data_IF_177687903941
#
_entry.id   IF_177687903941
#
_cell.length_a   1.000
_cell.length_b   1.000
_cell.length_c   1.000
_cell.angle_alpha   90.00
_cell.angle_beta   90.00
_cell.angle_gamma   90.00
#
_symmetry.space_group_name_H-M   'P 1'
#
loop_
_entity.id
_entity.type
_entity.pdbx_description
1 polymer ?
#
# COMPACT_ATOMS: atom_id res chain seq x y z
N UNK A 1 -7.56 -10.06 -21.16
CA UNK A 1 -8.26 -9.49 -20.81
C UNK A 1 -8.78 -10.00 -19.16
N UNK A 2 -8.45 -9.77 -18.16
CA UNK A 2 -8.30 -10.41 -17.14
C UNK A 2 -9.80 -10.09 -16.56
N UNK A 3 -10.90 -10.50 -16.16
CA UNK A 3 -12.37 -10.58 -15.97
C UNK A 3 -12.32 -9.40 -14.57
N UNK A 4 -13.23 -8.29 -14.92
CA UNK A 4 -13.49 -7.28 -13.93
C UNK A 4 -14.63 -8.30 -13.03
N UNK A 5 -13.33 -8.78 -11.34
CA UNK A 5 -14.36 -9.30 -10.69
C UNK A 5 -14.66 -7.68 -9.66
N UNK A 6 -15.79 -7.40 -10.36
CA UNK A 6 -16.68 -6.45 -9.00
C UNK A 6 -16.43 -7.16 -7.61
N UNK A 7 -15.47 -6.08 -7.04
CA UNK A 7 -15.11 -6.05 -5.82
C UNK A 7 -16.65 -6.05 -4.35
N UNK A 8 -16.46 -6.06 -3.56
CA UNK A 8 -17.64 -5.53 -2.98
C UNK A 8 -17.81 -3.95 -2.80
N UNK A 9 -18.75 -3.86 -2.74
CA UNK A 9 -19.14 -2.28 -3.24
C UNK A 9 -18.37 -1.32 -2.71
N UNK A 10 -17.79 -1.64 -1.43
CA UNK A 10 -17.42 -0.35 -0.22
C UNK A 10 -15.65 -0.89 0.15
N UNK A 11 -15.24 -1.82 -0.74
CA UNK A 11 -13.43 -2.00 -0.56
C UNK A 11 -12.93 -1.12 -0.29
N UNK A 12 -12.18 -0.83 0.86
CA UNK A 12 -11.04 0.50 0.84
C UNK A 12 -9.49 -0.68 0.30
N UNK A 13 -9.42 -1.66 0.40
CA UNK A 13 -7.97 -2.06 0.38
C UNK A 13 -8.16 -3.72 0.23
N UNK A 14 -7.76 -4.42 -0.67
CA UNK A 14 -7.32 -6.16 -0.27
C UNK A 14 -6.20 -6.12 -0.08
N UNK A 15 -5.35 -6.88 1.16
CA UNK A 15 -3.92 -6.78 1.40
C UNK A 15 -4.11 -8.87 1.01
N UNK A 16 -2.90 -9.12 0.03
CA UNK A 16 -2.65 -10.53 -0.26
C UNK A 16 -1.36 -10.71 0.73
N UNK A 17 -1.56 -12.23 0.90
CA UNK A 17 -0.30 -12.45 1.77
C UNK A 17 1.15 -13.11 0.44
N UNK A 18 2.29 -12.71 0.17
CA UNK A 18 3.34 -12.80 -0.59
C UNK A 18 4.25 -13.92 0.35
N UNK A 19 4.22 -14.05 0.97
CA UNK A 19 5.33 -14.74 2.25
C UNK A 19 4.15 -16.28 2.93
N UNK A 20 5.09 -17.11 3.62
CA UNK A 20 4.38 -17.82 4.96
C UNK A 20 4.05 -17.40 5.98
N UNK A 21 4.84 -16.40 6.58
CA UNK A 21 4.53 -15.31 7.36
C UNK A 21 3.13 -14.47 7.14
N UNK A 22 3.16 -14.45 6.13
CA UNK A 22 1.73 -13.12 6.03
C UNK A 22 0.79 -13.84 5.67
N UNK A 23 1.14 -15.49 5.37
CA UNK A 23 -0.20 -16.13 5.35
C UNK A 23 -0.85 -16.75 6.08
N UNK A 24 -0.14 -17.08 7.41
CA UNK A 24 -0.24 -17.52 8.85
C UNK A 24 -1.08 -16.70 9.42
N UNK A 25 -0.38 -15.01 9.29
CA UNK A 25 -0.84 -13.92 9.71
C UNK A 25 -2.45 -13.44 9.29
N UNK A 26 -2.50 -13.86 8.16
CA UNK A 26 -4.05 -13.36 7.40
C UNK A 26 -4.71 -14.41 7.95
N UNK A 27 -4.47 -15.78 8.24
CA UNK A 27 -5.38 -16.74 8.43
C UNK A 27 -5.84 -16.83 9.76
N UNK A 28 -5.09 -15.85 10.71
CA UNK A 28 -5.58 -16.36 12.22
C UNK A 28 -7.07 -16.14 12.43
N UNK A 29 -7.60 -16.50 13.52
CA UNK A 29 -8.91 -16.25 13.96
C UNK A 29 -9.86 -15.05 13.73
N UNK A 30 -8.55 -14.00 14.83
CA UNK A 30 -9.41 -12.55 14.27
C UNK A 30 -9.17 -12.02 13.03
N UNK A 31 -8.52 -12.60 12.01
CA UNK A 31 -8.93 -11.61 10.38
C UNK A 31 -10.02 -12.83 9.89
N UNK A 32 -10.57 -14.03 10.04
CA UNK A 32 -11.19 -14.80 9.44
C UNK A 32 -12.38 -13.96 9.03
N UNK A 33 -13.22 -12.90 9.94
CA UNK A 33 -14.50 -12.21 9.35
C UNK A 33 -14.18 -11.33 7.99
N UNK A 34 -12.77 -11.24 7.51
CA UNK A 34 -12.30 -9.94 6.79
C UNK A 34 -11.83 -11.06 5.42
N UNK A 35 -11.59 -12.44 5.98
CA UNK A 35 -11.22 -13.06 4.63
C UNK A 35 -12.44 -13.52 4.08
N UNK A 36 -12.60 -13.31 2.82
CA UNK A 36 -13.75 -13.79 1.77
C UNK A 36 -13.80 -15.44 1.83
N UNK A 37 -14.18 -15.86 1.87
CA UNK A 37 -14.98 -17.58 1.71
C UNK A 37 -13.95 -18.17 0.83
N UNK A 38 -13.44 -19.15 0.67
CA UNK A 38 -12.39 -19.37 -0.40
C UNK A 38 -12.47 -19.48 -1.96
N UNK A 39 -12.55 -19.14 -2.30
CA UNK A 39 -12.95 -19.34 -3.87
C UNK A 39 -12.06 -20.31 -4.43
N UNK A 40 -12.56 -21.36 -4.68
CA UNK A 40 -11.87 -22.42 -5.00
C UNK A 40 -11.71 -22.15 -6.62
N UNK A 41 -10.38 -21.48 -6.78
CA UNK A 41 -10.05 -21.16 -8.13
C UNK A 41 -9.34 -23.11 -8.48
N UNK A 42 -10.40 -23.76 -9.16
CA UNK A 42 -9.86 -24.91 -9.87
C UNK A 42 -8.78 -24.70 -10.34
N UNK A 43 -7.65 -24.50 -9.64
CA UNK A 43 -6.40 -25.00 -10.92
C UNK A 43 -5.97 -26.62 -11.75
N UNK A 44 -6.75 -26.85 -12.59
CA UNK A 44 -6.48 -27.77 -13.01
C UNK A 44 -5.09 -28.16 -13.26
N UNK A 45 -4.90 -28.82 -12.50
CA UNK A 45 -3.66 -29.77 -12.51
C UNK A 45 -3.41 -30.91 -13.87
N UNK A 46 -2.44 -29.98 -14.75
CA UNK A 46 -1.96 -31.23 -16.23
C UNK A 46 -1.15 -31.73 -15.41
N UNK A 47 -0.91 -32.79 -15.60
CA UNK A 47 -0.31 -34.02 -15.12
C UNK A 47 0.10 -34.62 -15.95
N UNK A 48 1.93 -34.43 -15.82
CA UNK A 48 3.09 -34.63 -16.07
C UNK A 48 3.86 -35.27 -15.31
N UNK A 49 3.52 -36.98 -15.11
CA UNK A 49 4.48 -37.25 -14.29
C UNK A 49 6.38 -37.62 -15.18
N UNK A 50 7.58 -36.67 -13.90
CA UNK A 50 8.58 -37.61 -13.73
C UNK A 50 9.41 -37.13 -13.07
N UNK A 51 10.49 -38.45 -12.46
CA UNK A 51 11.89 -38.04 -12.06
C UNK A 51 12.13 -37.44 -10.43
N UNK A 52 12.20 -38.01 -9.25
CA UNK A 52 13.09 -37.42 -8.33
C UNK A 52 13.98 -36.22 -8.32
N UNK A 53 13.23 -35.46 -7.97
CA UNK A 53 14.18 -34.13 -7.52
C UNK A 53 13.66 -33.33 -6.14
N UNK A 54 14.68 -32.98 -5.34
CA UNK A 54 14.42 -32.71 -4.18
C UNK A 54 12.45 -32.21 -3.93
N UNK A 55 12.08 -32.05 -2.48
CA UNK A 55 10.72 -31.57 -3.04
C UNK A 55 11.00 -30.16 -3.15
N UNK A 56 9.78 -29.86 -4.49
CA UNK A 56 10.07 -28.52 -4.74
C UNK A 56 8.97 -28.31 -3.91
N UNK A 57 9.08 -26.97 -3.12
CA UNK A 57 8.04 -25.75 -2.02
C UNK A 57 6.99 -25.93 -2.66
N UNK A 58 6.05 -26.43 -2.78
CA UNK A 58 4.32 -26.59 -3.17
C UNK A 58 4.02 -25.37 -3.12
N UNK A 59 2.77 -24.65 -3.97
CA UNK A 59 2.61 -23.38 -4.53
C UNK A 59 2.24 -22.82 -3.08
N UNK A 60 2.62 -21.40 -3.07
CA UNK A 60 2.31 -20.65 -1.91
C UNK A 60 1.00 -20.48 -2.10
N UNK A 61 0.53 -20.76 -0.85
CA UNK A 61 -0.66 -20.68 -0.53
C UNK A 61 -1.14 -19.17 -0.65
N UNK A 62 -1.75 -18.06 -1.51
CA UNK A 62 -2.06 -17.29 -1.50
C UNK A 62 -3.44 -16.94 -0.88
N UNK A 63 -3.67 -16.23 0.49
CA UNK A 63 -4.76 -15.40 1.09
C UNK A 63 -4.77 -14.06 0.75
N UNK A 64 -6.17 -13.62 1.11
CA UNK A 64 -6.34 -12.42 0.79
C UNK A 64 -7.77 -11.78 1.80
N UNK A 65 -7.06 -10.81 2.38
CA UNK A 65 -7.59 -10.08 3.51
C UNK A 65 -8.71 -8.56 3.17
N UNK A 66 -9.44 -8.63 2.72
CA UNK A 66 -10.29 -7.53 2.28
C UNK A 66 -10.95 -6.42 3.85
N UNK A 67 -10.53 -5.09 3.52
CA UNK A 67 -10.68 -3.90 4.18
C UNK A 67 -12.08 -3.39 3.73
N UNK A 68 -13.14 -3.04 4.08
CA UNK A 68 -14.02 -2.42 3.65
C UNK A 68 -14.78 -0.73 5.05
N UNK A 69 -15.61 -0.23 3.81
CA UNK A 69 -16.38 0.80 4.84
C UNK A 69 -17.43 0.31 5.30
N UNK A 70 -17.74 -0.72 5.35
CA UNK A 70 -18.49 -1.44 6.08
C UNK A 70 -18.10 -1.63 7.75
N UNK A 71 -16.93 -2.14 7.58
CA UNK A 71 -16.08 -2.30 9.16
C UNK A 71 -15.58 -1.22 9.30
N UNK A 72 -15.77 0.08 10.32
CA UNK A 72 -15.23 1.34 9.92
C UNK A 72 -13.87 0.41 11.14
N UNK A 73 -12.82 1.48 11.49
CA UNK A 73 -11.88 1.46 12.05
C UNK A 73 -12.27 1.82 13.76
N UNK A 74 -11.21 0.96 14.46
CA UNK A 74 -11.77 0.71 15.96
C UNK A 74 -11.86 2.45 16.49
N UNK A 75 -10.52 3.04 16.20
CA UNK A 75 -10.46 4.15 16.54
C UNK A 75 -10.44 5.27 14.90
N UNK A 76 -11.49 6.25 14.54
CA UNK A 76 -11.57 6.66 13.54
C UNK A 76 -11.02 7.78 13.01
N UNK A 77 -9.60 8.24 14.39
CA UNK A 77 -8.84 9.04 13.78
C UNK A 77 -7.09 7.86 13.63
N UNK A 78 -7.37 6.72 14.41
CA UNK A 78 -6.06 6.13 13.57
C UNK A 78 -6.20 5.33 12.62
N UNK A 79 -7.40 4.66 12.33
CA UNK A 79 -7.63 4.00 10.72
C UNK A 79 -7.56 2.98 11.17
N UNK A 80 -7.22 2.08 9.93
CA UNK A 80 -7.43 0.24 10.37
C UNK A 80 -6.34 0.01 10.51
N UNK A 81 -6.26 -0.17 12.04
CA UNK A 81 -4.50 -0.58 12.65
C UNK A 81 -3.76 -1.85 12.38
N UNK A 82 -2.99 -2.43 12.15
CA UNK A 82 -2.46 -3.44 12.05
C UNK A 82 -1.14 -3.52 12.51
N UNK A 83 -0.70 -4.62 13.63
CA UNK A 83 -0.36 -4.94 14.14
C UNK A 83 -0.06 -6.67 15.52
N UNK A 84 0.25 -6.60 16.70
CA UNK A 84 0.54 -7.86 17.02
C UNK A 84 -0.67 -8.07 18.51
N UNK A 85 -1.60 -6.68 18.85
CA UNK A 85 -1.95 -6.79 19.74
C UNK A 85 -4.00 -6.70 19.27
N UNK A 86 -4.41 -8.14 19.79
CA UNK A 86 -5.80 -7.93 19.20
C UNK A 86 -6.70 -6.94 20.38
N UNK A 87 -6.51 -6.54 20.78
CA UNK A 87 -6.89 -4.81 21.69
C UNK A 87 -7.32 -3.54 21.02
N UNK A 88 -6.06 -3.78 20.03
CA UNK A 88 -6.53 -2.22 19.24
C UNK A 88 -6.18 -2.39 18.07
N UNK A 89 -5.33 -3.50 17.27
CA UNK A 89 -5.95 -4.06 16.05
C UNK A 89 -6.91 -4.62 15.46
N UNK A 90 -7.44 -3.75 13.67
CA UNK A 90 -8.14 -3.68 12.87
C UNK A 90 -7.36 -5.59 12.40
N UNK A 91 -6.52 -5.49 12.24
CA UNK A 91 -5.81 -6.57 11.46
C UNK A 91 -4.69 -7.39 12.42
N UNK A 92 -4.78 -8.67 13.05
CA UNK A 92 -3.88 -9.14 13.63
C UNK A 92 -2.52 -9.87 12.53
N UNK A 93 -1.30 -9.58 12.90
CA UNK A 93 -0.20 -10.00 12.15
C UNK A 93 0.90 -10.80 12.98
N UNK A 94 0.14 -11.18 14.34
CA UNK A 94 0.72 -12.27 14.78
C UNK A 94 0.04 -13.07 15.82
N UNK A 95 -0.23 -14.04 16.64
CA UNK A 95 -0.74 -14.67 17.23
C UNK A 95 -0.28 -14.34 18.69
N UNK A 96 1.32 -14.18 18.62
CA UNK A 96 1.58 -14.08 19.69
C UNK A 96 2.45 -12.32 20.22
N UNK A 97 1.59 -11.16 20.95
CA UNK A 97 2.11 -10.42 21.00
C UNK A 97 4.09 -10.13 21.32
N UNK A 98 4.65 -9.69 20.66
CA UNK A 98 6.24 -9.35 21.24
C UNK A 98 7.16 -10.54 20.69
N UNK A 99 6.42 -11.62 19.92
CA UNK A 99 7.24 -12.36 19.02
C UNK A 99 7.35 -12.13 17.84
N UNK A 100 8.55 -12.00 17.31
CA UNK A 100 8.48 -11.96 15.96
C UNK A 100 8.58 -10.49 15.07
N UNK A 101 9.28 -9.38 15.99
CA UNK A 101 9.39 -7.91 15.80
C UNK A 101 8.31 -7.24 15.33
N UNK A 102 7.08 -7.53 15.28
CA UNK A 102 5.53 -6.72 15.00
C UNK A 102 5.58 -6.09 16.66
N UNK A 103 5.48 -4.99 16.20
CA UNK A 103 5.24 -4.06 17.09
C UNK A 103 3.54 -3.79 17.15
N UNK A 104 3.40 -4.00 18.73
CA UNK A 104 1.88 -3.60 19.30
C UNK A 104 0.23 -3.21 18.05
N UNK A 105 0.67 -2.06 17.87
CA UNK A 105 0.39 -1.07 16.46
C UNK A 105 2.09 -0.93 15.77
N UNK A 106 1.45 -1.81 14.46
CA UNK A 106 2.85 -1.49 13.74
C UNK A 106 2.36 -0.46 12.98
N UNK A 107 1.55 -0.69 11.99
CA UNK A 107 1.00 0.54 11.13
C UNK A 107 -0.63 0.75 10.50
N UNK A 108 -0.87 1.83 10.56
CA UNK A 108 -2.43 1.82 10.22
C UNK A 108 -2.40 2.25 8.68
N UNK A 109 -3.39 2.14 8.15
CA UNK A 109 -3.81 1.67 6.77
C UNK A 109 -5.40 3.00 6.95
N UNK A 110 -5.33 4.54 6.04
CA UNK A 110 -5.93 5.49 6.91
C UNK A 110 -6.29 6.39 5.41
N UNK A 111 -7.76 7.19 5.10
CA UNK A 111 -7.60 7.92 4.37
C UNK A 111 -7.32 9.19 4.82
N UNK A 112 -6.42 10.17 3.74
CA UNK A 112 -6.54 11.23 3.50
C UNK A 112 -8.05 11.61 3.25
N UNK A 113 -8.70 12.42 4.43
CA UNK A 113 -10.06 12.42 3.84
C UNK A 113 -10.17 13.92 3.27
N UNK A 114 -9.53 14.51 2.79
CA UNK A 114 -9.43 15.90 2.12
C UNK A 114 -9.23 15.26 0.56
N UNK A 115 -8.32 14.43 -0.24
CA UNK A 115 -8.24 14.02 -1.72
C UNK A 115 -8.45 12.66 -1.39
N UNK A 116 -9.01 11.85 -0.23
CA UNK A 116 -9.37 10.26 -0.64
C UNK A 116 -7.84 9.47 -1.11
N UNK A 117 -6.61 9.63 -1.09
CA UNK A 117 -5.47 9.09 -1.30
C UNK A 117 -5.88 8.16 -0.25
N UNK A 118 -5.24 6.80 -0.28
CA UNK A 118 -4.91 5.75 0.92
C UNK A 118 -3.69 6.04 1.24
N UNK A 119 -3.09 6.39 2.58
CA UNK A 119 -1.65 6.23 3.54
C UNK A 119 -1.65 5.03 3.98
N UNK A 120 -0.41 5.27 3.91
CA UNK A 120 0.25 3.95 5.17
C UNK A 120 0.77 5.03 6.22
N UNK A 121 0.35 4.85 7.59
CA UNK A 121 0.86 5.18 8.06
C UNK A 121 1.98 4.51 9.20
N UNK A 122 3.44 4.44 9.42
CA UNK A 122 3.81 3.58 10.08
C UNK A 122 3.31 4.43 11.77
N UNK A 123 4.18 2.87 12.61
CA UNK A 123 3.59 3.19 14.20
C UNK A 123 4.33 2.50 14.81
N UNK A 124 5.31 1.39 14.25
CA UNK A 124 6.24 0.93 14.58
C UNK A 124 7.47 1.26 15.40
N UNK A 125 7.88 0.92 15.88
CA UNK A 125 9.43 0.55 17.15
C UNK A 125 10.47 1.21 16.04
N UNK A 126 10.60 -0.45 15.39
CA UNK A 126 11.37 -0.74 14.18
C UNK A 126 11.38 0.10 12.94
N UNK A 127 10.44 0.84 12.20
CA UNK A 127 10.17 0.88 11.14
C UNK A 127 9.17 -0.11 10.10
N UNK A 128 8.06 0.52 9.47
CA UNK A 128 7.64 -0.56 8.19
C UNK A 128 8.63 -0.10 7.07
N UNK A 129 8.63 -1.63 6.14
CA UNK A 129 9.20 -1.53 4.76
C UNK A 129 8.13 -1.23 3.70
N UNK A 130 8.63 -0.67 2.76
CA UNK A 130 7.73 -0.41 1.59
C UNK A 130 7.95 -0.69 0.62
N UNK A 131 8.06 -1.73 -0.20
CA UNK A 131 8.52 -1.64 -1.51
C UNK A 131 7.63 -0.69 -2.79
N UNK A 132 7.77 -0.16 -3.21
CA UNK A 132 6.86 0.83 -4.40
C UNK A 132 7.50 0.29 -5.40
N UNK A 133 6.29 -0.01 -6.60
CA UNK A 133 6.79 0.01 -7.82
C UNK A 133 7.61 0.77 -8.50
N UNK A 134 7.46 2.02 -8.44
CA UNK A 134 8.42 3.18 -9.07
C UNK A 134 9.36 3.44 -8.06
N UNK A 135 9.39 3.99 -7.06
CA UNK A 135 10.56 4.08 -5.99
C UNK A 135 11.57 2.97 -5.41
N UNK A 136 11.20 1.75 -5.71
CA UNK A 136 12.12 0.77 -4.94
C UNK A 136 11.32 0.44 -3.82
N UNK A 137 12.37 0.50 -2.54
CA UNK A 137 12.45 0.28 -1.31
C UNK A 137 12.37 1.26 -0.53
N UNK A 138 11.52 1.58 0.10
CA UNK A 138 11.81 2.62 1.45
C UNK A 138 11.45 2.50 2.61
N UNK A 139 12.02 2.79 3.86
CA UNK A 139 11.33 2.35 4.85
C UNK A 139 11.13 3.58 5.93
N UNK A 140 9.79 3.79 6.09
CA UNK A 140 9.02 4.28 7.17
C UNK A 140 9.35 4.38 8.35
N UNK A 141 9.34 5.47 8.74
CA UNK A 141 9.76 5.54 10.60
C UNK A 141 8.47 6.78 11.36
N UNK A 142 7.27 6.84 11.81
CA UNK A 142 6.73 7.10 12.29
C UNK A 142 6.04 8.57 11.03
N UNK A 143 6.13 8.27 10.13
CA UNK A 143 5.82 8.57 8.80
C UNK A 143 4.32 8.29 8.05
N UNK A 144 3.97 9.05 7.36
CA UNK A 144 2.83 8.49 6.43
C UNK A 144 3.37 8.81 5.26
N UNK A 145 2.76 7.50 4.06
CA UNK A 145 2.88 7.94 2.41
C UNK A 145 1.74 7.53 2.40
N UNK A 146 1.16 7.76 1.14
CA UNK A 146 0.36 7.36 -0.01
C UNK A 146 1.06 5.87 -0.53
N UNK A 147 -0.19 4.84 -0.54
CA UNK A 147 0.15 3.67 -1.17
C UNK A 147 -0.69 3.72 -2.54
N UNK A 148 -0.35 2.63 -3.08
CA UNK A 148 -1.24 2.19 -4.09
C UNK A 148 -1.06 1.05 -4.77
N UNK A 149 -2.01 0.63 -5.95
CA UNK A 149 -1.98 -0.87 -6.02
C UNK A 149 -0.59 -1.34 -6.81
N UNK A 150 -0.33 -2.81 -6.35
CA UNK A 150 0.90 -3.25 -6.19
C UNK A 150 1.64 -3.06 -5.59
N UNK A 151 1.97 -2.51 -4.83
CA UNK A 151 2.77 -2.01 -3.60
C UNK A 151 3.07 -2.93 -2.33
N UNK A 152 4.37 -3.31 -1.73
CA UNK A 152 4.23 -4.21 -1.34
C UNK A 152 4.55 -3.84 0.18
N UNK A 153 3.86 -4.12 1.39
CA UNK A 153 4.16 -4.06 2.73
C UNK A 153 5.08 -4.71 3.34
N UNK A 154 6.09 -4.66 3.84
CA UNK A 154 6.69 -5.95 4.27
C UNK A 154 6.64 -5.50 6.10
N UNK A 155 6.51 -6.24 6.75
CA UNK A 155 6.62 -6.50 8.23
C UNK A 155 7.06 -7.20 8.77
N UNK A 156 8.51 -7.13 9.40
CA UNK A 156 9.16 -8.11 9.91
C UNK A 156 9.26 -9.52 8.70
N UNK A 157 9.21 -10.57 9.02
CA UNK A 157 9.14 -11.93 7.75
C UNK A 157 7.60 -11.46 7.05
N UNK A 158 6.54 -10.81 7.41
CA UNK A 158 5.73 -10.96 6.57
C UNK A 158 5.56 -9.92 5.36
N UNK A 159 5.25 -10.26 4.45
CA UNK A 159 4.45 -9.35 2.94
C UNK A 159 3.32 -9.53 2.65
N UNK A 160 2.94 -8.44 2.53
CA UNK A 160 1.47 -8.12 1.80
C UNK A 160 1.68 -6.90 0.89
N UNK A 161 1.01 -7.60 -0.46
CA UNK A 161 0.65 -7.13 -1.24
C UNK A 161 -0.53 -5.89 -1.54
N UNK A 162 -0.29 -5.14 -1.78
CA UNK A 162 -1.89 -4.02 -1.79
C UNK A 162 -2.91 -4.61 -2.83
N UNK A 163 -3.61 -4.23 -3.03
CA UNK A 163 -4.89 -4.03 -4.00
C UNK A 163 -5.75 -2.94 -3.98
N UNK A 164 -5.60 -1.84 -4.61
CA UNK A 164 -7.13 -1.14 -4.48
C UNK A 164 -8.30 -1.22 -5.35
N UNK A 165 -8.73 -1.82 -5.10
CA UNK A 165 -9.73 -1.66 -6.63
C UNK A 165 -10.70 -0.19 -7.20
N UNK A 166 -10.05 -0.63 -8.47
CA UNK A 166 -11.33 -0.16 -9.65
C UNK A 166 -12.37 0.34 -9.34
N UNK A 167 -12.95 1.42 -8.72
CA UNK A 167 -14.37 1.21 -8.11
C UNK A 167 -15.39 1.21 -9.45
N UNK A 168 -14.86 1.75 -10.66
CA UNK A 168 -15.79 1.38 -12.02
C UNK A 168 -17.36 2.55 -11.82
N UNK A 169 -18.59 1.39 -11.80
CA UNK A 169 -19.70 1.80 -11.76
C UNK A 169 -20.06 1.73 -10.34
N UNK A 170 -19.51 1.06 -9.46
CA UNK A 170 -19.80 1.09 -7.98
C UNK A 170 -19.16 2.59 -7.42
N UNK A 171 -18.59 3.39 -7.98
CA UNK A 171 -17.99 4.50 -7.37
C UNK A 171 -18.87 5.67 -6.80
N UNK A 172 -19.81 5.62 -7.25
CA UNK A 172 -20.99 6.31 -6.36
C UNK A 172 -21.41 5.93 -4.87
N UNK A 173 -21.24 4.34 -5.25
CA UNK A 173 -21.98 3.78 -3.90
C UNK A 173 -21.00 4.40 -2.85
N UNK A 174 -19.78 3.72 -3.04
CA UNK A 174 -18.85 3.99 -2.26
C UNK A 174 -18.32 5.16 -2.17
N UNK A 175 -18.65 6.23 -2.91
CA UNK A 175 -18.06 7.90 -2.46
C UNK A 175 -19.12 8.28 -1.52
N UNK A 176 -21.13 7.72 -1.27
CA UNK A 176 -21.79 7.88 -0.30
C UNK A 176 -21.20 7.87 0.85
N UNK A 177 -20.43 6.09 1.40
CA UNK A 177 -20.34 5.50 1.96
C UNK A 177 -19.12 6.58 2.65
N UNK A 178 -18.05 6.04 1.73
CA UNK A 178 -16.93 7.44 2.20
C UNK A 178 -17.27 8.83 2.98
N UNK A 179 -18.17 9.46 2.18
CA UNK A 179 -18.59 10.66 2.79
C UNK A 179 -19.06 10.33 4.72
N UNK A 180 -20.18 9.36 4.94
CA UNK A 180 -20.50 8.88 5.85
C UNK A 180 -19.57 8.51 7.04
N UNK A 181 -18.54 8.09 6.52
CA UNK A 181 -17.26 7.51 7.35
C UNK A 181 -16.56 9.21 7.74
N UNK A 182 -16.32 9.67 6.63
CA UNK A 182 -15.51 11.54 7.00
C UNK A 182 -16.73 11.92 8.36
N UNK A 183 -18.25 12.04 7.92
CA UNK A 183 -18.40 12.83 8.66
C UNK A 183 -18.82 12.15 10.13
N UNK A 184 -18.88 11.25 10.30
CA UNK A 184 -18.41 10.76 11.43
C UNK A 184 -17.25 10.68 12.24
N UNK A 185 -15.95 10.36 11.21
CA UNK A 185 -15.04 11.15 11.74
C UNK A 185 -14.49 12.53 12.56
N UNK A 186 -15.29 13.53 11.48
CA UNK A 186 -15.03 15.02 12.04
C UNK A 186 -15.84 14.91 13.33
N UNK A 187 -16.81 14.62 13.57
CA UNK A 187 -17.80 14.34 14.57
C UNK A 187 -16.64 13.40 16.16
N UNK A 188 -15.90 12.79 15.77
CA UNK A 188 -15.22 11.67 16.66
C UNK A 188 -13.87 13.14 17.83
N UNK A 189 -13.39 14.27 16.20
CA UNK A 189 -12.58 15.32 16.35
C UNK A 189 -12.71 16.54 17.96
N UNK A 190 -12.58 16.33 18.73
CA UNK A 190 -12.53 17.63 19.90
C UNK A 190 -12.79 18.98 18.66
N UNK A 191 -14.28 19.88 19.08
CA UNK A 191 -14.00 20.83 18.76
C UNK A 191 -13.35 21.77 18.88
N UNK A 192 -12.62 22.38 18.08
CA UNK A 192 -11.39 23.38 18.04
C UNK A 192 -11.22 24.34 19.40
N UNK A 193 -12.65 24.47 19.72
CA UNK A 193 -12.47 25.48 21.26
C UNK A 193 -11.79 25.01 21.98
N UNK A 194 -11.51 24.10 22.70
CA UNK A 194 -10.76 23.10 23.47
C UNK A 194 -9.45 22.73 23.16
N UNK A 195 -8.82 23.13 22.05
CA UNK A 195 -7.42 22.66 21.66
C UNK A 195 -6.15 24.08 21.82
N UNK A 196 -5.35 24.30 22.42
CA UNK A 196 -4.06 24.84 22.29
C UNK A 196 -3.17 24.30 20.88
N UNK A 197 -3.17 25.04 19.77
CA UNK A 197 -3.08 25.05 18.60
C UNK A 197 -1.43 25.40 18.78
N UNK A 198 -0.44 24.13 18.99
CA UNK A 198 0.62 24.31 18.32
C UNK A 198 1.18 25.46 16.58
N UNK A 199 1.88 25.87 16.89
CA UNK A 199 1.99 26.38 15.60
C UNK A 199 2.52 25.37 14.16
N UNK A 200 2.23 25.61 12.96
CA UNK A 200 2.22 25.03 12.18
C UNK A 200 4.24 24.65 12.11
N UNK A 201 4.75 23.48 11.88
CA UNK A 201 6.12 23.12 11.98
C UNK A 201 6.52 23.72 10.60
N UNK A 202 7.35 25.35 10.27
CA UNK A 202 7.76 25.01 9.32
C UNK A 202 8.08 24.30 8.08
N UNK A 203 7.39 24.88 6.62
CA UNK A 203 7.32 24.35 5.87
C UNK A 203 8.61 23.03 5.48
N UNK A 204 8.61 22.11 5.59
CA UNK A 204 9.54 20.88 5.02
C UNK A 204 10.08 21.35 3.76
N UNK A 205 11.61 21.48 3.12
CA UNK A 205 11.93 21.33 2.50
C UNK A 205 11.28 20.18 1.81
N UNK A 206 10.68 20.54 0.44
CA UNK A 206 9.80 19.43 -0.50
C UNK A 206 11.03 18.29 -0.49
N UNK A 207 10.83 17.24 -0.07
CA UNK A 207 11.69 16.03 -0.32
C UNK A 207 10.91 15.05 -1.49
N UNK A 208 11.66 15.07 -2.63
CA UNK A 208 11.37 14.51 -3.86
C UNK A 208 11.50 12.78 -4.08
N UNK A 209 12.29 12.48 -2.77
CA UNK A 209 11.96 11.09 -2.23
C UNK A 209 11.01 10.33 -1.74
N UNK A 210 9.88 11.29 -1.19
CA UNK A 210 8.83 11.06 -0.37
C UNK A 210 7.80 11.50 -0.95
N UNK A 211 7.28 11.57 -2.03
CA UNK A 211 6.47 11.97 -2.58
C UNK A 211 6.00 10.86 -3.94
N UNK A 212 4.78 10.01 -3.48
CA UNK A 212 4.28 9.35 -4.41
C UNK A 212 3.88 9.94 -5.55
N UNK A 213 4.02 9.61 -6.98
CA UNK A 213 3.78 10.00 -8.02
C UNK A 213 2.60 9.17 -8.97
N UNK A 214 1.85 9.72 -9.03
CA UNK A 214 0.72 8.98 -10.18
C UNK A 214 0.81 9.11 -11.53
N UNK A 215 -0.22 8.69 -12.18
CA UNK A 215 0.08 8.88 -13.74
C UNK A 215 0.31 9.89 -14.11
N UNK A 216 1.27 10.67 -15.42
CA UNK A 216 1.20 11.62 -16.29
C UNK A 216 -0.08 12.71 -15.86
N UNK A 217 0.22 13.63 -16.06
CA UNK A 217 -0.89 15.10 -15.90
C UNK A 217 -0.76 15.37 -17.45
N UNK A 218 -0.06 15.53 -18.06
CA UNK A 218 0.70 16.02 -18.96
C UNK A 218 1.64 16.15 -19.15
N UNK A 219 2.27 16.07 -20.67
CA UNK A 219 3.65 16.09 -21.35
C UNK A 219 3.83 17.29 -22.11
N UNK A 220 5.31 17.77 -22.17
CA UNK A 220 5.46 18.50 -23.04
C UNK A 220 6.60 17.95 -23.69
N UNK A 221 7.65 18.59 -24.70
CA UNK A 221 8.54 18.10 -25.95
C UNK A 221 9.79 17.86 -24.91
N UNK A 222 10.38 18.16 -23.72
CA UNK A 222 11.35 17.99 -22.96
C UNK A 222 10.96 17.93 -21.40
N UNK A 223 9.89 16.89 -21.17
CA UNK A 223 9.25 17.30 -20.06
C UNK A 223 8.38 16.24 -19.63
N UNK A 224 7.51 15.32 -18.73
CA UNK A 224 6.69 14.97 -18.19
C UNK A 224 6.26 15.59 -16.72
N UNK A 225 4.84 15.68 -16.73
CA UNK A 225 4.24 16.50 -15.79
C UNK A 225 3.65 15.34 -14.97
N UNK A 226 3.61 15.28 -13.60
CA UNK A 226 3.11 13.77 -12.74
C UNK A 226 2.46 14.32 -11.88
N UNK A 227 0.93 13.76 -11.34
CA UNK A 227 0.66 14.16 -10.34
C UNK A 227 1.14 13.79 -8.66
N UNK A 228 1.77 14.80 -7.78
CA UNK A 228 2.68 13.84 -6.60
C UNK A 228 1.55 13.99 -5.49
N UNK A 229 1.73 13.24 -4.19
CA UNK A 229 1.58 13.43 -3.02
C UNK A 229 2.55 13.33 -2.18
N UNK A 230 2.58 14.44 -1.10
CA UNK A 230 3.60 14.27 -0.16
C UNK A 230 3.11 13.51 1.23
N UNK A 231 3.97 13.17 2.05
CA UNK A 231 3.72 12.20 3.38
C UNK A 231 2.78 12.80 4.07
N UNK A 232 2.03 13.82 3.96
CA UNK A 232 0.75 14.79 4.89
C UNK A 232 -0.38 14.47 3.65
N UNK A 233 0.26 13.96 2.62
CA UNK A 233 -0.80 13.60 1.39
C UNK A 233 -1.68 14.79 0.58
N UNK A 234 -0.49 16.03 0.85
CA UNK A 234 -0.69 17.41 0.48
C UNK A 234 -0.47 16.85 -1.26
N UNK A 235 -1.56 18.02 -1.79
CA UNK A 235 -1.21 17.16 -3.75
C UNK A 235 0.03 17.89 -4.40
N UNK A 236 0.82 17.58 -5.26
CA UNK A 236 1.74 18.18 -6.13
C UNK A 236 1.02 18.39 -7.32
N UNK A 237 2.11 19.16 -8.42
CA UNK A 237 2.52 18.91 -9.46
C UNK A 237 3.87 18.37 -9.66
N UNK A 238 4.31 18.02 -10.26
CA UNK A 238 5.80 17.31 -10.33
C UNK A 238 6.45 17.56 -11.44
N UNK A 239 7.14 18.36 -12.15
CA UNK A 239 7.74 18.18 -13.62
C UNK A 239 8.89 17.61 -13.83
N UNK A 240 9.17 16.49 -14.02
CA UNK A 240 10.60 15.97 -14.60
C UNK A 240 10.92 16.38 -16.32
N UNK A 241 12.19 16.15 -15.71
CA UNK A 241 12.64 16.97 -17.45
C UNK A 241 13.27 15.32 -17.85
N UNK A 242 12.67 15.04 -19.19
CA UNK A 242 13.49 13.93 -19.92
C UNK A 242 15.13 14.73 -20.06
N UNK A 243 16.16 13.48 -19.02
CA UNK A 243 17.53 13.82 -19.98
C UNK A 243 17.95 13.41 -21.10
N UNK A 244 18.52 14.36 -22.18
CA UNK A 244 19.25 14.38 -23.49
C UNK A 244 20.14 13.15 -23.02
N UNK A 245 20.05 11.93 -23.37
CA UNK A 245 21.31 11.46 -23.93
C UNK A 245 21.59 11.92 -24.46
N UNK A 246 22.85 12.33 -25.34
CA UNK A 246 23.93 12.86 -26.06
C UNK A 246 23.88 11.85 -27.01
N UNK A 247 23.18 11.93 -28.53
CA UNK A 247 23.49 11.47 -30.11
C UNK A 247 25.00 11.30 -30.20
N UNK A 248 25.70 11.34 -29.08
CA UNK A 248 27.27 11.17 -30.45
C UNK A 248 28.25 9.85 -29.52
N UNK A 249 27.74 8.75 -30.04
CA UNK A 249 28.54 7.48 -30.19
C UNK A 249 28.40 7.13 -31.39
N UNK A 250 28.61 8.24 -32.69
CA UNK A 250 29.08 7.93 -33.86
C UNK A 250 30.89 7.29 -33.66
N UNK A 251 30.84 6.19 -34.25
CA UNK A 251 31.42 5.33 -34.99
C UNK A 251 33.33 5.70 -34.12
N UNK A 252 33.44 4.37 -34.06
CA UNK A 252 34.96 4.58 -33.95
C UNK A 252 35.19 3.00 -35.12
N UNK A 253 35.53 3.64 -36.40
CA UNK A 253 35.33 3.02 -37.54
C UNK A 253 37.44 2.34 -36.77
N UNK A 254 37.50 0.33 -36.69
CA UNK A 254 38.83 0.22 -36.41
C UNK A 254 39.76 0.51 -37.89
N UNK A 255 40.77 1.49 -38.13
CA UNK A 255 41.54 1.58 -38.97
C UNK A 255 42.81 1.38 -37.83
N UNK A 256 43.72 -0.02 -38.06
CA UNK A 256 45.16 -0.05 -37.47
C UNK A 256 45.72 0.86 -38.72
N UNK A 257 46.82 1.54 -38.28
CA UNK A 257 48.22 1.36 -39.01
C UNK A 257 49.21 1.31 -37.99
N UNK A 258 49.89 0.45 -37.56
CA UNK A 258 51.04 0.41 -37.12
C UNK A 258 52.53 -0.67 -38.20
N UNK A 259 53.38 0.43 -38.85
CA UNK A 259 54.63 -0.50 -38.92
C UNK A 259 54.45 -1.29 -39.96
#
# INVERSE_FOLDING_TARGET
MPAYVAGPQNTVVVLTSKTHAAYNALSLEHNKKFVPPPTIILCVEDNVEDRQCTPEPGPLRETCLTITLDDPPYDPLEGWVCGSDPECCFVLLNERPSVGGISRKHFSLDYNWENGSLLLKDMSTHGTVVAFKVFGLVTLRWNSIPIETGDIIQVSLARLEVFIPDRGSQKGAFERKWYTCRDAREQALPRIGNLILRPPETRTVLNSSKLGLSDPVGSGSFSEVRRAIDCRGDIFAVKTFRSIEDPNTFTRSNRSCAN
#
